data_IF_313377051301
#
_entry.id   IF_313377051301
#
_cell.length_a   1.000
_cell.length_b   1.000
_cell.length_c   1.000
_cell.angle_alpha   90.00
_cell.angle_beta   90.00
_cell.angle_gamma   90.00
#
_symmetry.space_group_name_H-M   'P 1'
#
loop_
_entity.id
_entity.type
_entity.pdbx_description
1 polymer ?
#
# COMPACT_ATOMS: atom_id res chain seq x y z
N UNK A 1 -12.86 -16.92 -10.78
CA UNK A 1 -12.48 -18.08 -10.19
C UNK A 1 -11.58 -17.98 -9.58
N UNK A 2 -11.22 -19.28 -8.68
CA UNK A 2 -9.58 -19.00 -7.86
C UNK A 2 -9.47 -20.24 -7.96
N UNK A 3 -8.18 -20.58 -7.90
CA UNK A 3 -7.52 -22.36 -8.21
C UNK A 3 -6.26 -21.94 -7.37
N UNK A 4 -6.53 -23.09 -6.13
CA UNK A 4 -5.66 -23.09 -5.11
C UNK A 4 -4.77 -24.54 -5.27
N UNK A 5 -3.50 -24.36 -5.42
CA UNK A 5 -3.06 -26.10 -4.95
C UNK A 5 -1.53 -25.10 -4.47
N UNK A 6 -0.77 -26.69 -3.72
CA UNK A 6 0.33 -26.20 -2.85
C UNK A 6 1.40 -25.25 -3.43
N UNK A 7 1.46 -23.98 -2.82
CA UNK A 7 2.06 -22.72 -2.89
C UNK A 7 1.78 -21.83 -4.34
N UNK A 8 0.64 -21.79 -4.95
CA UNK A 8 0.33 -21.18 -5.89
C UNK A 8 -1.07 -21.15 -5.73
N UNK A 9 -1.62 -19.74 -5.96
CA UNK A 9 -2.89 -19.16 -5.64
C UNK A 9 -2.95 -18.49 -7.19
N UNK A 10 -4.44 -18.62 -7.94
CA UNK A 10 -4.66 -18.12 -8.96
C UNK A 10 -6.12 -17.18 -9.04
N UNK A 11 -6.17 -16.28 -9.35
CA UNK A 11 -7.64 -16.01 -9.19
C UNK A 11 -7.72 -15.54 -11.10
N UNK A 12 -9.48 -15.06 -11.17
CA UNK A 12 -9.55 -14.60 -12.34
C UNK A 12 -11.05 -14.29 -12.46
N UNK A 13 -10.90 -12.90 -12.80
CA UNK A 13 -12.89 -12.22 -12.60
C UNK A 13 -12.21 -10.97 -11.71
N UNK A 14 -13.29 -11.36 -10.88
CA UNK A 14 -13.80 -9.94 -9.79
C UNK A 14 -13.56 -10.79 -8.59
N UNK A 15 -12.69 -10.01 -8.04
CA UNK A 15 -11.69 -11.05 -6.36
C UNK A 15 -11.82 -9.79 -5.47
N UNK A 16 -11.58 -10.09 -3.89
CA UNK A 16 -11.34 -9.19 -3.04
C UNK A 16 -9.53 -8.75 -3.27
N UNK A 17 -9.74 -6.76 -3.03
CA UNK A 17 -8.53 -6.27 -3.41
C UNK A 17 -7.63 -6.42 -2.62
N UNK A 18 -8.14 -6.72 -0.90
CA UNK A 18 -7.30 -6.70 0.51
C UNK A 18 -6.01 -7.89 -0.11
N UNK A 19 -5.92 -9.06 -0.60
CA UNK A 19 -5.26 -10.16 -0.58
C UNK A 19 -3.55 -9.62 -1.80
N UNK A 20 -4.44 -8.40 -2.47
CA UNK A 20 -3.82 -7.95 -3.59
C UNK A 20 -2.58 -6.77 -3.03
N UNK A 21 -3.10 -6.29 -2.55
CA UNK A 21 -2.38 -4.63 -2.18
C UNK A 21 -1.90 -5.14 -0.71
N UNK A 22 -2.26 -6.03 0.25
CA UNK A 22 -1.90 -5.96 2.02
C UNK A 22 -0.37 -5.91 1.86
N UNK A 23 0.67 -6.08 1.00
CA UNK A 23 1.75 -5.85 1.00
C UNK A 23 2.74 -4.40 0.82
N UNK A 24 1.80 -3.86 -0.27
CA UNK A 24 2.48 -2.72 -1.07
C UNK A 24 2.48 -1.57 0.13
N UNK A 25 3.33 -0.48 0.35
CA UNK A 25 3.71 0.27 0.95
C UNK A 25 2.57 1.94 0.53
N UNK A 26 2.32 2.52 1.22
CA UNK A 26 1.02 3.67 1.48
C UNK A 26 2.10 4.70 0.14
N UNK A 27 3.33 4.80 0.28
CA UNK A 27 3.90 5.42 -0.86
C UNK A 27 3.59 5.17 -2.82
N UNK A 28 2.76 3.81 -2.47
CA UNK A 28 2.04 3.08 -3.64
C UNK A 28 0.76 3.09 -3.69
N UNK A 29 -0.19 2.63 -2.46
CA UNK A 29 -1.37 2.20 -1.98
C UNK A 29 -1.77 3.37 -1.01
N UNK A 30 -2.41 4.43 -0.69
CA UNK A 30 -3.15 4.77 0.48
C UNK A 30 -4.15 3.68 0.99
N UNK A 31 -4.14 3.92 2.04
CA UNK A 31 -5.57 2.98 2.96
C UNK A 31 -6.55 3.27 2.89
N UNK A 32 -6.96 4.32 2.46
CA UNK A 32 -8.04 4.75 1.99
C UNK A 32 -8.98 4.03 0.21
N UNK A 33 -7.85 3.86 -0.69
CA UNK A 33 -7.71 2.69 -1.84
C UNK A 33 -8.45 1.61 -1.35
N UNK A 34 -8.28 1.38 -0.11
CA UNK A 34 -8.95 0.03 0.05
C UNK A 34 -10.60 -0.18 -0.30
N UNK A 35 -10.65 1.07 0.73
CA UNK A 35 -12.12 1.09 1.08
C UNK A 35 -12.68 1.61 -0.05
N UNK A 36 -12.42 2.79 -1.49
CA UNK A 36 -13.10 3.21 -2.21
C UNK A 36 -13.70 2.08 -3.24
N UNK A 37 -12.35 0.88 -3.62
CA UNK A 37 -12.32 -0.11 -4.58
C UNK A 37 -12.19 -1.18 -3.69
N UNK A 38 -12.76 -1.85 -3.41
CA UNK A 38 -12.39 -3.44 -2.48
C UNK A 38 -12.13 -4.27 -3.37
N UNK A 39 -12.62 -4.30 -4.77
CA UNK A 39 -12.26 -5.30 -6.05
C UNK A 39 -11.80 -4.98 -7.04
N UNK A 40 -10.86 -6.15 -7.17
CA UNK A 40 -10.01 -6.51 -8.29
C UNK A 40 -10.62 -6.85 -9.65
N UNK A 41 -10.77 -6.12 -10.58
CA UNK A 41 -11.67 -7.03 -11.76
C UNK A 41 -10.33 -7.25 -13.12
N UNK A 42 -9.83 -8.24 -12.84
CA UNK A 42 -8.66 -9.02 -13.71
C UNK A 42 -8.03 -10.62 -13.54
N UNK A 43 -6.77 -10.46 -13.05
CA UNK A 43 -6.36 -11.63 -12.61
C UNK A 43 -5.19 -11.14 -11.35
N UNK A 44 -4.68 -12.43 -10.70
CA UNK A 44 -3.76 -12.76 -9.74
C UNK A 44 -3.11 -13.83 -9.75
N UNK A 45 -2.07 -14.22 -9.72
CA UNK A 45 -0.66 -15.06 -9.89
C UNK A 45 0.07 -14.74 -8.66
N UNK A 46 -0.13 -15.62 -7.80
CA UNK A 46 1.27 -15.70 -6.32
C UNK A 46 1.45 -16.57 -6.38
N UNK A 47 2.71 -17.29 -6.04
CA UNK A 47 3.32 -18.24 -5.55
C UNK A 47 3.85 -17.40 -3.99
N UNK A 48 3.84 -18.65 -2.91
CA UNK A 48 3.74 -18.36 -1.69
C UNK A 48 4.51 -19.47 -0.47
N UNK A 49 5.53 -19.11 -0.42
CA UNK A 49 6.20 -19.90 0.64
C UNK A 49 5.94 -19.53 2.02
N UNK A 50 6.68 -20.35 3.22
CA UNK A 50 6.22 -19.71 4.20
C UNK A 50 6.36 -18.28 4.53
N UNK A 51 7.76 -17.49 4.38
CA UNK A 51 8.39 -16.63 4.16
C UNK A 51 8.63 -15.62 2.90
N UNK A 52 8.99 -16.57 1.76
CA UNK A 52 8.91 -16.11 0.76
C UNK A 52 7.81 -16.06 -0.18
N UNK A 53 7.63 -14.59 -0.95
CA UNK A 53 6.10 -14.86 -1.98
C UNK A 53 6.74 -14.40 -3.48
N UNK A 54 5.87 -14.40 -4.62
CA UNK A 54 6.07 -14.02 -5.53
C UNK A 54 4.96 -13.66 -6.42
N UNK A 55 4.35 -12.26 -6.32
CA UNK A 55 3.03 -11.94 -6.85
C UNK A 55 2.94 -11.00 -7.87
N UNK A 56 2.06 -11.41 -9.57
CA UNK A 56 1.47 -10.81 -10.70
C UNK A 56 0.19 -10.76 -10.52
N UNK A 57 -0.19 -9.72 -10.47
CA UNK A 57 -1.76 -9.11 -10.70
C UNK A 57 -2.12 -7.94 -11.86
N UNK A 58 -3.33 -8.03 -12.48
CA UNK A 58 -3.82 -7.57 -13.07
C UNK A 58 -4.71 -6.63 -12.67
N UNK A 59 -5.46 -5.50 -12.83
CA UNK A 59 -6.92 -4.81 -12.36
C UNK A 59 -7.03 -3.62 -13.22
N UNK A 60 -8.11 -4.17 -14.03
CA UNK A 60 -8.87 -3.75 -14.53
C UNK A 60 -10.25 -2.67 -14.07
N UNK A 61 -9.51 -1.07 -13.73
CA UNK A 61 -9.71 -0.28 -13.25
C UNK A 61 -11.46 0.16 -13.70
N UNK A 62 -11.23 0.06 -14.67
CA UNK A 62 -12.56 0.69 -15.56
C UNK A 62 -12.42 1.90 -16.54
N UNK A 63 -13.68 2.50 -16.67
CA UNK A 63 -13.80 3.76 -17.44
C UNK A 63 -15.30 4.43 -16.90
N UNK A 64 -14.59 6.17 -16.84
CA UNK A 64 -15.83 6.93 -16.50
C UNK A 64 -15.60 7.64 -17.66
N UNK A 65 -16.60 7.36 -17.99
CA UNK A 65 -16.95 7.74 -19.90
C UNK A 65 -16.37 9.34 -19.99
N UNK A 66 -16.99 10.17 -19.34
CA UNK A 66 -16.43 11.75 -19.20
C UNK A 66 -15.11 12.41 -19.00
N UNK A 67 -14.36 11.10 -18.03
CA UNK A 67 -12.70 11.51 -17.86
C UNK A 67 -12.06 10.12 -18.13
N UNK A 68 -12.46 9.18 -17.99
CA UNK A 68 -11.52 7.86 -18.20
C UNK A 68 -12.19 7.18 -19.08
N UNK A 69 -11.15 7.03 -20.41
CA UNK A 69 -12.16 6.21 -21.81
C UNK A 69 -11.51 4.51 -21.41
N UNK A 70 -9.99 3.98 -20.45
CA UNK A 70 -9.75 2.74 -20.30
C UNK A 70 -8.91 3.24 -19.12
N UNK A 71 -8.74 2.25 -18.08
CA UNK A 71 -7.24 2.50 -16.94
C UNK A 71 -6.78 0.75 -16.36
N UNK A 72 -6.10 0.77 -15.94
CA UNK A 72 -5.62 -0.44 -15.45
C UNK A 72 -4.47 -0.54 -15.15
N UNK A 73 -4.14 -1.43 -13.96
CA UNK A 73 -3.19 -1.51 -13.16
C UNK A 73 -1.75 -3.05 -13.53
N UNK A 74 -1.04 -3.10 -13.91
CA UNK A 74 -0.44 -3.93 -13.74
C UNK A 74 0.86 -4.16 -12.62
N UNK A 75 0.81 -4.78 -11.95
CA UNK A 75 1.49 -4.92 -10.80
C UNK A 75 2.05 -6.50 -10.23
N UNK A 76 2.98 -5.82 -9.74
CA UNK A 76 4.01 -7.49 -9.04
C UNK A 76 5.27 -7.09 -7.97
N UNK A 77 4.73 -7.94 -7.17
CA UNK A 77 5.76 -8.06 -5.94
C UNK A 77 6.39 -8.96 -5.77
N UNK A 78 7.44 -8.94 -4.51
CA UNK A 78 8.03 -10.52 -4.13
C UNK A 78 8.66 -10.05 -2.73
N UNK A 79 8.88 -11.14 -1.68
CA UNK A 79 9.83 -11.17 -0.88
C UNK A 79 10.50 -12.33 -0.97
N UNK A 80 11.80 -12.58 -0.81
CA UNK A 80 12.87 -13.31 -0.29
C UNK A 80 13.86 -13.28 1.03
N UNK A 81 13.61 -14.31 2.07
CA UNK A 81 13.78 -14.17 3.48
C UNK A 81 14.99 -14.91 3.97
N UNK A 82 16.17 -14.82 3.90
CA UNK A 82 17.35 -15.55 4.82
C UNK A 82 17.44 -14.88 6.14
N UNK A 83 16.81 -15.86 6.52
CA UNK A 83 17.25 -15.88 8.30
C UNK A 83 16.49 -14.29 8.95
N UNK A 84 17.32 -13.39 9.84
CA UNK A 84 17.25 -12.21 9.99
C UNK A 84 16.72 -11.42 8.78
N UNK A 85 17.35 -11.59 7.97
CA UNK A 85 17.61 -10.44 6.46
C UNK A 85 16.64 -11.01 5.61
N UNK A 86 15.97 -9.72 4.75
CA UNK A 86 15.17 -9.75 3.50
C UNK A 86 15.24 -9.06 2.95
N UNK A 87 14.68 -9.27 1.52
CA UNK A 87 14.68 -8.47 -0.01
C UNK A 87 13.47 -8.47 -0.34
N UNK A 88 12.61 -6.76 -0.84
CA UNK A 88 11.63 -7.29 -1.21
C UNK A 88 11.33 -6.44 -1.90
N UNK A 89 10.30 -6.42 -3.03
CA UNK A 89 10.40 -5.55 -4.16
C UNK A 89 8.69 -5.39 -4.50
N UNK A 90 8.72 -4.19 -5.03
CA UNK A 90 7.04 -3.91 -5.32
C UNK A 90 7.41 -3.06 -6.76
N UNK A 91 6.30 -3.46 -7.42
CA UNK A 91 5.91 -2.57 -8.86
C UNK A 91 4.81 -2.78 -9.13
N UNK A 92 4.44 -1.40 -9.61
CA UNK A 92 3.29 -1.09 -11.06
C UNK A 92 3.61 -0.17 -11.78
N UNK A 93 2.56 -0.77 -13.30
CA UNK A 93 2.62 0.11 -14.09
C UNK A 93 0.75 0.16 -14.11
N UNK A 94 0.85 1.65 -13.77
CA UNK A 94 -0.42 1.85 -13.84
C UNK A 94 -1.08 2.85 -15.43
N UNK A 95 -1.67 2.74 -16.21
CA UNK A 95 -2.33 2.96 -17.48
C UNK A 95 -3.59 3.59 -17.63
N UNK A 96 -3.80 4.70 -17.88
CA UNK A 96 -5.09 5.87 -18.29
C UNK A 96 -5.34 6.17 -19.41
N UNK A 97 -6.15 5.88 -19.81
CA UNK A 97 -6.50 6.97 -21.32
C UNK A 97 -7.64 7.82 -21.14
N UNK A 98 -7.03 9.06 -21.20
CA UNK A 98 -8.38 10.68 -20.47
C UNK A 98 -8.00 11.48 -21.66
N UNK A 99 -8.97 11.91 -21.87
CA UNK A 99 -9.26 13.44 -23.06
C UNK A 99 -8.06 14.17 -22.50
N UNK A 100 -7.62 14.81 -23.29
CA UNK A 100 -6.60 15.97 -23.06
C UNK A 100 -7.12 17.85 -23.72
N UNK A 101 -7.38 18.28 -23.29
CA UNK A 101 -7.60 19.74 -23.34
C UNK A 101 -6.44 20.67 -24.09
N UNK A 102 -6.71 21.39 -24.55
CA UNK A 102 -6.17 22.78 -25.09
C UNK A 102 -5.84 23.81 -23.80
N UNK A 103 -5.31 24.74 -24.22
CA UNK A 103 -4.17 25.44 -23.45
C UNK A 103 -5.15 26.00 -22.17
N UNK A 104 -6.52 26.21 -23.00
CA UNK A 104 -7.96 26.85 -22.42
C UNK A 104 -8.52 25.84 -21.06
N UNK A 105 -8.38 24.65 -21.23
CA UNK A 105 -9.01 23.90 -20.67
C UNK A 105 -9.95 23.34 -20.60
N UNK A 106 -10.73 24.23 -21.88
CA UNK A 106 -12.20 23.92 -22.44
C UNK A 106 -12.29 23.13 -23.53
N UNK A 107 -11.60 23.59 -24.68
CA UNK A 107 -11.35 22.58 -25.85
C UNK A 107 -11.07 21.36 -26.19
N UNK A 108 -12.01 20.12 -26.00
CA UNK A 108 -11.24 18.84 -26.41
C UNK A 108 -10.23 19.03 -27.15
N UNK A 109 -8.66 18.38 -27.34
CA UNK A 109 -7.56 18.19 -27.86
C UNK A 109 -7.39 17.21 -28.30
N UNK A 110 -8.41 15.77 -28.69
CA UNK A 110 -7.77 14.30 -28.22
C UNK A 110 -8.13 13.28 -27.10
N UNK A 111 -7.32 12.87 -27.48
CA UNK A 111 -7.25 11.93 -25.85
C UNK A 111 -5.96 11.36 -26.11
N UNK A 112 -4.84 10.88 -24.56
CA UNK A 112 -3.69 9.95 -24.77
C UNK A 112 -3.29 9.60 -23.37
N UNK A 113 -2.62 8.60 -23.35
CA UNK A 113 -2.14 7.77 -22.25
C UNK A 113 -1.74 8.91 -21.53
N UNK A 114 -2.18 8.31 -19.89
CA UNK A 114 -1.22 8.96 -19.25
C UNK A 114 -0.87 7.34 -18.32
N UNK A 115 0.98 7.62 -17.71
CA UNK A 115 1.34 7.03 -16.96
C UNK A 115 1.90 7.02 -16.02
N UNK A 116 2.06 6.22 -14.82
CA UNK A 116 2.59 5.92 -13.82
C UNK A 116 3.03 4.80 -13.63
N UNK A 117 4.55 4.59 -13.50
CA UNK A 117 5.27 3.06 -13.25
C UNK A 117 6.03 3.75 -11.78
N UNK A 118 6.21 2.97 -10.84
CA UNK A 118 6.64 2.74 -9.92
C UNK A 118 7.14 1.97 -9.46
N UNK A 119 8.57 1.62 -8.86
CA UNK A 119 9.11 0.76 -8.30
C UNK A 119 9.73 0.93 -6.80
N UNK A 120 9.40 0.14 -5.73
CA UNK A 120 10.27 0.48 -4.78
C UNK A 120 11.28 -1.03 -4.29
N UNK A 121 12.00 -1.14 -4.47
CA UNK A 121 13.52 -1.96 -3.82
C UNK A 121 14.22 -2.05 -2.45
N UNK A 122 13.62 -2.71 -1.40
CA UNK A 122 14.10 -2.80 0.16
C UNK A 122 14.74 -4.04 0.49
N UNK A 123 15.47 -3.41 1.14
CA UNK A 123 16.39 -4.64 2.20
C UNK A 123 16.31 -4.15 3.57
N UNK A 124 15.76 -5.34 4.61
CA UNK A 124 15.65 -5.04 5.96
C UNK A 124 16.02 -6.64 6.57
N UNK A 125 16.21 -6.07 7.60
CA UNK A 125 15.78 -6.97 8.77
C UNK A 125 14.79 -7.01 9.63
N UNK A 126 14.84 -8.51 10.04
CA UNK A 126 13.44 -8.55 10.97
C UNK A 126 14.20 -9.83 12.42
N UNK A 127 14.42 -8.64 13.35
CA UNK A 127 14.68 -9.23 14.52
C UNK A 127 13.43 -9.45 15.94
N UNK A 128 12.55 -9.79 15.35
CA UNK A 128 11.73 -10.27 15.98
C UNK A 128 11.56 -11.43 17.16
N UNK A 129 12.17 -12.59 16.05
CA UNK A 129 12.85 -13.73 16.82
C UNK A 129 13.80 -13.78 17.22
N UNK A 130 14.33 -12.51 17.66
CA UNK A 130 16.04 -12.37 18.54
C UNK A 130 15.67 -11.49 19.12
N UNK A 131 14.94 -10.60 19.63
CA UNK A 131 14.82 -9.61 20.94
C UNK A 131 13.18 -10.49 21.13
N UNK A 132 13.27 -9.43 22.74
CA UNK A 132 12.25 -9.30 23.55
C UNK A 132 10.72 -8.74 22.75
N UNK A 133 11.05 -8.07 21.63
CA UNK A 133 9.61 -7.63 20.91
C UNK A 133 8.88 -8.35 20.01
N UNK A 134 7.67 -8.34 20.45
CA UNK A 134 6.92 -9.29 19.58
C UNK A 134 6.94 -8.80 17.88
N UNK A 135 7.04 -7.61 17.76
CA UNK A 135 8.05 -7.06 16.23
C UNK A 135 8.76 -6.41 16.35
N UNK A 136 10.13 -6.27 15.64
CA UNK A 136 11.47 -5.65 15.48
C UNK A 136 11.41 -5.66 14.37
N UNK A 137 10.89 -4.46 13.36
CA UNK A 137 11.66 -5.05 11.81
C UNK A 137 12.38 -3.68 11.28
N UNK A 138 12.64 -3.31 10.75
CA UNK A 138 13.46 -2.11 10.11
C UNK A 138 13.66 -2.46 8.16
N UNK A 139 13.76 -1.28 7.08
CA UNK A 139 13.69 -1.57 5.97
C UNK A 139 14.51 -0.53 5.24
N UNK A 140 15.46 -0.38 4.47
CA UNK A 140 15.53 0.71 3.29
C UNK A 140 15.40 0.53 1.89
N UNK A 141 14.27 1.54 1.54
CA UNK A 141 13.94 1.43 0.09
C UNK A 141 14.30 2.00 -0.76
N UNK A 142 14.69 2.14 -1.56
CA UNK A 142 15.19 2.84 -2.94
C UNK A 142 13.79 2.82 -4.19
N UNK A 143 13.15 3.84 -4.17
CA UNK A 143 11.90 3.99 -5.32
C UNK A 143 12.20 4.97 -6.44
N UNK A 144 12.11 4.60 -7.26
CA UNK A 144 12.14 4.97 -8.44
C UNK A 144 10.35 4.90 -9.49
N UNK A 145 10.13 5.94 -10.15
CA UNK A 145 8.75 6.59 -10.56
C UNK A 145 9.26 6.61 -12.11
N UNK A 146 8.35 6.46 -13.19
CA UNK A 146 8.40 7.14 -14.42
C UNK A 146 7.12 7.37 -14.56
N UNK A 147 6.78 9.19 -14.40
CA UNK A 147 5.41 9.48 -14.86
C UNK A 147 5.33 10.34 -16.11
N UNK A 148 4.55 9.74 -17.13
CA UNK A 148 4.51 10.21 -18.29
C UNK A 148 2.81 10.51 -18.36
N UNK A 149 3.05 12.39 -19.49
CA UNK A 149 1.89 12.81 -20.03
C UNK A 149 2.36 12.36 -21.40
N UNK A 150 1.78 11.58 -22.40
CA UNK A 150 2.03 11.53 -23.42
C UNK A 150 1.58 12.76 -25.06
N UNK A 151 0.53 13.21 -24.41
CA UNK A 151 0.00 14.33 -25.48
C UNK A 151 1.20 15.77 -25.36
N UNK A 152 1.89 15.77 -23.91
CA UNK A 152 2.71 16.83 -23.67
C UNK A 152 4.02 16.11 -23.90
N UNK A 153 4.42 15.26 -24.33
CA UNK A 153 5.78 14.71 -24.18
C UNK A 153 6.46 14.77 -23.04
N UNK A 154 5.73 15.14 -21.87
CA UNK A 154 6.22 15.37 -20.15
C UNK A 154 6.27 14.56 -19.48
N UNK A 155 7.10 14.09 -19.33
CA UNK A 155 7.97 12.87 -18.41
C UNK A 155 8.60 13.18 -16.97
N UNK A 156 8.68 12.58 -16.45
CA UNK A 156 9.32 12.38 -14.83
C UNK A 156 9.89 11.31 -14.17
N UNK A 157 11.30 11.66 -13.88
CA UNK A 157 11.42 10.27 -13.14
C UNK A 157 12.11 10.52 -11.50
N UNK A 158 11.47 10.89 -10.98
CA UNK A 158 11.63 11.10 -9.33
C UNK A 158 12.10 9.79 -8.28
N UNK A 159 13.14 10.14 -7.86
CA UNK A 159 14.12 8.75 -6.76
C UNK A 159 14.09 9.34 -6.28
N UNK A 160 13.97 8.66 -4.69
CA UNK A 160 13.41 9.16 -3.57
C UNK A 160 14.05 7.75 -2.80
N UNK A 161 14.33 7.14 -1.09
CA UNK A 161 14.53 6.56 -0.30
C UNK A 161 13.35 6.48 0.65
N UNK A 162 12.80 5.22 1.15
CA UNK A 162 11.52 4.91 2.14
C UNK A 162 12.54 3.99 2.85
N UNK A 163 13.09 5.06 4.31
CA UNK A 163 13.32 4.14 5.28
C UNK A 163 12.11 3.55 6.10
N UNK A 164 11.43 1.93 6.41
CA UNK A 164 10.49 1.88 7.05
C UNK A 164 10.90 1.24 8.12
N UNK A 165 10.43 1.42 9.45
CA UNK A 165 10.97 0.74 10.82
C UNK A 165 9.41 0.38 11.35
N UNK A 166 9.01 -0.64 11.88
CA UNK A 166 7.93 -1.63 12.89
C UNK A 166 8.75 -1.92 13.95
N UNK A 167 7.74 -1.74 15.17
CA UNK A 167 8.49 -2.12 16.71
C UNK A 167 7.24 -2.27 17.71
N UNK A 168 6.77 -3.60 18.12
CA UNK A 168 5.58 -3.88 18.77
C UNK A 168 6.32 -4.69 20.09
N UNK A 169 5.75 -4.16 21.12
CA UNK A 169 5.98 -5.01 22.92
C UNK A 169 5.07 -4.63 23.58
N UNK A 170 4.65 -5.59 23.84
CA UNK A 170 3.39 -5.92 24.33
C UNK A 170 2.28 -5.11 24.30
N UNK A 171 1.79 -5.19 22.83
CA UNK A 171 0.62 -4.49 22.50
C UNK A 171 0.78 -3.07 22.23
N UNK A 172 2.07 -2.32 22.32
CA UNK A 172 2.58 -1.11 21.78
C UNK A 172 2.98 -0.92 21.06
N UNK A 173 2.72 -0.69 19.71
CA UNK A 173 3.27 -0.71 18.12
C UNK A 173 3.57 1.10 18.12
N UNK A 174 4.91 0.61 17.12
CA UNK A 174 5.62 2.10 16.46
C UNK A 174 5.79 1.83 15.16
N UNK A 175 5.06 2.25 14.81
CA UNK A 175 5.61 2.52 13.17
C UNK A 175 6.08 3.76 12.71
N UNK A 176 6.65 3.91 12.32
CA UNK A 176 8.04 4.54 11.43
C UNK A 176 8.06 4.47 9.80
N UNK A 177 7.34 5.36 9.13
CA UNK A 177 8.14 5.95 7.51
C UNK A 177 8.42 7.47 7.22
N UNK A 178 10.06 7.12 7.08
CA UNK A 178 10.60 7.60 6.86
C UNK A 178 11.04 8.44 5.40
N UNK A 179 10.31 9.24 4.49
CA UNK A 179 10.70 9.33 2.91
C UNK A 179 11.70 10.32 2.73
N UNK A 180 12.63 10.52 1.75
CA UNK A 180 13.37 11.69 1.47
C UNK A 180 13.99 11.25 -0.31
N UNK A 181 13.70 12.18 -1.11
CA UNK A 181 14.37 12.19 -2.56
C UNK A 181 13.94 13.19 -2.97
N UNK A 182 13.45 13.06 -4.52
CA UNK A 182 12.78 13.85 -5.22
C UNK A 182 11.26 13.68 -4.84
N UNK A 183 10.59 14.20 -4.85
CA UNK A 183 9.10 14.36 -4.94
C UNK A 183 7.95 13.68 -5.47
N UNK A 184 7.15 12.60 -5.43
CA UNK A 184 6.97 11.89 -6.43
C UNK A 184 5.07 12.77 -6.70
N UNK A 185 4.65 12.02 -8.04
CA UNK A 185 3.43 12.63 -8.38
C UNK A 185 3.21 13.86 -8.61
N UNK A 186 4.40 14.02 -9.83
CA UNK A 186 4.93 15.14 -10.42
C UNK A 186 3.53 15.96 -11.11
N UNK A 187 2.67 14.88 -11.42
CA UNK A 187 1.17 15.36 -12.24
C UNK A 187 0.68 15.56 -11.41
N UNK A 188 0.21 15.27 -10.38
CA UNK A 188 -0.51 15.35 -9.43
C UNK A 188 -1.84 16.55 -9.37
N UNK A 189 -1.49 17.56 -9.87
CA UNK A 189 -2.12 18.74 -9.59
C UNK A 189 -3.04 19.01 -11.28
N UNK A 190 -2.53 17.69 -12.16
CA UNK A 190 -3.18 17.77 -13.35
C UNK A 190 -4.71 16.58 -13.40
N UNK A 191 -4.54 15.56 -12.90
CA UNK A 191 -4.57 14.16 -12.87
C UNK A 191 -5.22 13.90 -11.30
N UNK A 192 -4.49 14.35 -10.46
CA UNK A 192 -4.98 14.12 -9.11
C UNK A 192 -4.94 12.63 -8.87
N UNK A 193 -5.99 12.08 -8.14
CA UNK A 193 -6.36 10.45 -8.06
C UNK A 193 -6.83 9.72 -8.95
N UNK A 194 -7.19 10.54 -10.10
CA UNK A 194 -7.26 9.62 -11.59
C UNK A 194 -5.93 9.36 -12.12
N UNK A 195 -4.55 9.66 -11.85
CA UNK A 195 -3.42 9.43 -12.11
C UNK A 195 -2.43 7.93 -10.87
N UNK A 196 -2.80 8.56 -9.61
CA UNK A 196 -2.21 8.29 -8.47
C UNK A 196 -2.93 7.83 -7.15
N UNK A 197 -2.76 6.49 -6.80
CA UNK A 197 -3.43 6.16 -5.61
C UNK A 197 -2.63 5.54 -4.15
N UNK A 198 -1.52 6.52 -4.14
CA UNK A 198 -0.38 6.22 -3.30
C UNK A 198 -1.08 7.34 -2.08
N UNK A 199 0.25 7.72 -1.36
CA UNK A 199 -0.44 8.52 -0.36
C UNK A 199 0.31 10.17 -0.54
N UNK A 200 -0.65 11.19 -0.64
CA UNK A 200 -0.42 12.68 -1.59
C UNK A 200 0.68 13.12 -0.61
N UNK A 201 1.18 12.83 0.53
CA UNK A 201 2.40 13.36 1.56
C UNK A 201 3.66 12.85 0.75
N UNK A 202 3.68 12.14 -0.28
CA UNK A 202 4.83 11.25 -0.76
C UNK A 202 5.46 12.90 -1.79
N UNK A 203 4.74 13.22 -2.81
CA UNK A 203 5.08 14.31 -3.07
C UNK A 203 5.63 15.09 -2.97
N UNK A 204 6.15 15.25 -1.37
CA UNK A 204 6.94 16.18 -0.71
C UNK A 204 8.65 15.77 -0.83
N UNK A 205 9.88 16.50 -1.02
CA UNK A 205 10.94 15.62 -0.63
C UNK A 205 11.34 15.23 0.74
N UNK A 206 10.85 15.69 1.75
CA UNK A 206 10.91 15.33 2.87
C UNK A 206 9.69 14.80 3.51
N UNK A 207 9.16 13.42 4.03
CA UNK A 207 8.08 13.06 4.51
C UNK A 207 8.18 12.34 5.76
N UNK A 208 8.08 12.47 6.79
CA UNK A 208 8.02 11.49 8.08
C UNK A 208 6.40 11.15 8.59
N UNK A 209 6.43 9.52 8.82
CA UNK A 209 4.79 9.23 9.49
C UNK A 209 5.35 8.52 10.16
N UNK A 210 4.79 8.80 11.18
CA UNK A 210 4.95 7.95 12.79
C UNK A 210 3.71 7.42 13.47
N UNK A 211 3.61 6.34 12.81
CA UNK A 211 2.08 5.54 13.82
C UNK A 211 2.42 5.10 15.40
N UNK A 212 1.82 5.43 16.16
CA UNK A 212 1.68 5.09 17.75
C UNK A 212 0.47 3.70 17.83
N UNK A 213 0.68 2.76 18.15
CA UNK A 213 -0.93 1.94 18.13
C UNK A 213 -0.60 1.45 19.49
N UNK A 214 -1.75 0.94 19.91
CA UNK A 214 -2.38 0.74 21.28
C UNK A 214 -3.28 -0.49 20.93
N UNK A 215 -2.64 -2.14 21.14
CA UNK A 215 -3.78 -2.95 20.93
C UNK A 215 -4.13 -2.83 22.65
N UNK A 216 -5.76 -2.33 22.64
CA UNK A 216 -6.28 -2.48 23.55
C UNK A 216 -6.52 -3.90 23.81
N UNK A 217 -7.15 -5.13 23.47
CA UNK A 217 -8.04 -6.31 22.99
C UNK A 217 -7.24 -6.54 21.60
N UNK A 218 -7.49 -8.07 21.56
CA UNK A 218 -6.80 -8.74 20.73
C UNK A 218 -7.90 -9.97 20.85
N UNK A 219 -8.65 -10.92 20.47
CA UNK A 219 -9.30 -12.04 20.17
C UNK A 219 -9.52 -12.44 18.75
N UNK A 220 -9.85 -13.44 19.20
CA UNK A 220 -10.61 -14.36 17.68
C UNK A 220 -12.35 -13.22 17.64
N UNK A 221 -12.69 -12.64 18.49
CA UNK A 221 -14.16 -12.42 18.81
C UNK A 221 -14.16 -11.16 18.25
N UNK A 222 -13.33 -9.67 19.00
CA UNK A 222 -13.05 -8.63 19.52
C UNK A 222 -11.55 -8.33 19.30
N UNK A 223 -11.49 -7.21 18.43
CA UNK A 223 -9.95 -6.66 18.12
C UNK A 223 -10.13 -5.00 18.50
N UNK A 224 -9.65 -4.32 19.43
CA UNK A 224 -9.36 -2.93 19.86
C UNK A 224 -8.09 -2.13 19.41
N UNK A 225 -8.34 -1.69 18.99
CA UNK A 225 -6.87 -0.51 18.92
C UNK A 225 -6.83 1.01 18.63
N UNK A 226 -5.97 1.39 19.37
CA UNK A 226 -5.98 3.11 19.30
C UNK A 226 -4.95 3.53 18.43
N UNK A 227 -5.38 3.77 17.55
CA UNK A 227 -3.81 5.02 16.41
C UNK A 227 -3.79 6.42 16.70
N UNK A 228 -2.62 6.34 16.89
CA UNK A 228 -2.34 7.93 16.83
C UNK A 228 -1.00 8.02 15.64
N UNK A 229 -1.38 8.72 14.49
CA UNK A 229 -0.49 9.38 13.55
C UNK A 229 -0.16 10.71 13.70
N UNK A 230 1.46 10.71 13.52
CA UNK A 230 1.90 12.28 13.42
C UNK A 230 2.69 12.35 12.09
N UNK A 231 2.40 13.31 11.64
CA UNK A 231 3.12 13.51 10.59
C UNK A 231 3.84 14.93 10.31
N UNK A 232 5.23 14.25 10.17
CA UNK A 232 5.76 15.78 9.76
C UNK A 232 6.45 16.10 8.26
N UNK A 233 5.84 16.80 7.96
CA UNK A 233 5.93 17.64 6.48
C UNK A 233 5.91 19.00 6.59
N UNK A 234 6.67 19.45 5.58
CA UNK A 234 7.01 20.85 5.84
C UNK A 234 7.53 21.56 6.90
N UNK A 235 8.00 21.45 7.46
CA UNK A 235 8.73 22.07 8.74
C UNK A 235 7.26 21.95 9.84
N UNK A 236 6.46 21.71 9.55
CA UNK A 236 4.79 21.33 10.18
C UNK A 236 4.25 20.13 11.21
N UNK A 237 4.19 19.59 11.47
CA UNK A 237 3.12 18.66 12.17
C UNK A 237 2.11 18.81 11.78
N UNK A 238 1.30 17.29 11.49
CA UNK A 238 0.02 16.95 11.53
C UNK A 238 -0.31 16.05 12.33
N UNK A 239 -1.17 16.06 12.79
CA UNK A 239 -1.90 14.52 13.74
C UNK A 239 -3.19 14.00 13.35
N UNK A 240 -3.27 12.23 13.08
CA UNK A 240 -4.96 11.30 12.83
C UNK A 240 -5.03 10.92 14.16
N UNK A 241 -6.10 10.52 14.54
CA UNK A 241 -6.33 9.89 15.53
C UNK A 241 -7.67 9.06 14.81
N UNK A 242 -7.21 7.18 15.28
CA UNK A 242 -8.12 6.40 14.57
C UNK A 242 -8.47 5.56 15.82
N UNK A 243 -9.65 5.13 16.17
CA UNK A 243 -10.20 4.08 17.28
C UNK A 243 -10.73 2.89 15.68
N UNK A 244 -10.33 1.97 16.01
CA UNK A 244 -10.70 0.88 14.87
C UNK A 244 -11.23 -0.40 16.52
N UNK A 245 -12.41 -0.71 15.52
CA UNK A 245 -12.72 -2.27 16.50
C UNK A 245 -13.06 -2.92 15.27
N UNK A 246 -13.00 -3.94 15.49
CA UNK A 246 -13.71 -5.24 14.52
C UNK A 246 -13.65 -6.16 15.12
N UNK A 247 -15.41 -6.60 14.72
CA UNK A 247 -15.51 -7.41 15.07
C UNK A 247 -16.10 -9.08 13.92
N UNK A 248 -15.76 -10.25 14.52
CA UNK A 248 -16.51 -11.57 13.88
C UNK A 248 -17.11 -11.82 14.49
N UNK A 249 -18.51 -12.07 14.01
CA UNK A 249 -19.55 -12.22 14.25
C UNK A 249 -20.15 -13.83 14.32
N UNK A 250 -19.20 -14.53 12.72
CA UNK A 250 -19.35 -15.84 13.28
C UNK A 250 -18.79 -16.74 14.38
N UNK A 251 -17.92 -16.17 15.07
CA UNK A 251 -17.01 -17.03 16.17
C UNK A 251 -17.72 -16.25 17.20
N UNK A 252 -18.94 -15.24 17.13
CA UNK A 252 -19.86 -14.84 18.43
C UNK A 252 -20.57 -16.34 18.70
N UNK A 253 -21.36 -16.95 17.43
CA UNK A 253 -22.22 -17.46 17.48
C UNK A 253 -21.22 -19.08 18.07
N UNK A 254 -20.39 -19.38 17.61
CA UNK A 254 -19.66 -20.68 17.54
C UNK A 254 -19.43 -20.62 18.85
N UNK A 255 -19.34 -19.99 19.44
CA UNK A 255 -18.64 -19.57 21.53
C UNK A 255 -16.89 -20.61 21.61
N UNK A 256 -16.71 -20.74 21.09
CA UNK A 256 -15.27 -20.82 20.85
C UNK A 256 -14.30 -19.48 20.88
N UNK A 257 -14.00 -18.67 21.98
CA UNK A 257 -13.55 -17.75 22.44
C UNK A 257 -12.25 -18.24 22.52
N UNK A 258 -11.32 -18.01 21.52
CA UNK A 258 -9.23 -18.27 22.11
C UNK A 258 -9.08 -16.86 22.78
N UNK A 259 -8.91 -17.52 24.00
CA UNK A 259 -8.61 -16.24 25.03
C UNK A 259 -6.75 -15.93 25.00
N UNK A 260 -6.04 -17.34 23.76
CA UNK A 260 -4.71 -17.35 23.59
C UNK A 260 -4.12 -15.57 23.01
N UNK A 261 -4.81 -14.81 22.87
CA UNK A 261 -4.43 -13.68 22.56
C UNK A 261 -4.87 -12.77 23.97
N UNK A 262 -3.97 -12.30 24.58
CA UNK A 262 -4.40 -10.72 25.64
C UNK A 262 -3.55 -9.92 25.36
N UNK A 263 -4.14 -8.92 25.27
CA UNK A 263 -4.00 -7.32 25.40
C UNK A 263 -5.11 -6.66 26.72
N UNK A 264 -3.84 -6.39 27.53
CA UNK A 264 -4.29 -6.16 28.80
C UNK A 264 -3.27 -5.25 29.25
N UNK A 265 -2.90 -4.64 30.38
CA UNK A 265 -1.89 -4.86 31.02
C UNK A 265 -1.59 -6.26 32.08
N UNK A 266 -2.09 -7.36 31.00
CA UNK A 266 -1.61 -8.59 31.51
C UNK A 266 -2.31 -8.93 32.94
N UNK A 267 -3.63 -8.68 33.44
CA UNK A 267 -4.65 -9.16 34.41
C UNK A 267 -5.21 -10.29 33.73
#
# INVERSE_FOLDING_TARGET
>A
YGYYLPHWEFEVGAFPRGDVFAHYPRLMFADSTMWVRPTVNGFSLCYRNIDDYAHLWLDWTGAEKSVIYESFYLGWAGKLRRGIFFGQHFGYMFHTVMPDYAADGLTLDGSSVKENIKTLTAFGVDLSAKTPFDCLRSSVAMSVSLERNRHRGEYHIPVGLLWQTAAEYRGLELRNDLYFGSGEQRLYNRFGNYLYWGDLMYKLPVYDRTDLVIHFLKSNILDIDLELSLHFAEGSVYNQQILRTTVDIDNIDRRQIDRSYRYIWHW
#
